data_IF_926592535393
#
_entry.id   IF_926592535393
#
_cell.length_a   1.000
_cell.length_b   1.000
_cell.length_c   1.000
_cell.angle_alpha   90.00
_cell.angle_beta   90.00
_cell.angle_gamma   90.00
#
_symmetry.space_group_name_H-M   'P 1'
#
loop_
_entity.id
_entity.type
_entity.pdbx_description
1 polymer ?
#
# COMPACT_ATOMS: atom_id res chain seq x y z
N UNK A 1 -22.96 8.06 4.76
CA UNK A 1 -21.90 7.60 3.31
C UNK A 1 -22.61 7.41 2.20
N UNK A 2 -21.69 7.34 1.34
CA UNK A 2 -22.70 7.19 0.11
C UNK A 2 -22.80 5.91 -0.26
N UNK A 3 -23.64 4.88 -1.22
CA UNK A 3 -23.34 3.92 -1.46
C UNK A 3 -22.45 3.41 -2.33
N UNK A 4 -21.69 2.49 -2.45
CA UNK A 4 -20.99 2.16 -3.47
C UNK A 4 -21.15 1.04 -4.32
N UNK A 5 -21.20 0.98 -5.18
CA UNK A 5 -21.49 -0.02 -5.86
C UNK A 5 -20.51 -1.29 -6.24
N UNK A 6 -20.98 -2.22 -6.67
CA UNK A 6 -20.44 -3.64 -7.04
C UNK A 6 -19.25 -3.39 -7.72
N UNK A 7 -18.76 -2.80 -8.79
CA UNK A 7 -18.08 -2.46 -10.06
C UNK A 7 -17.11 -1.13 -8.95
N UNK A 8 -17.15 -0.45 -8.23
CA UNK A 8 -16.73 0.05 -7.75
C UNK A 8 -15.63 -0.19 -6.23
N UNK A 9 -16.42 -1.26 -5.51
CA UNK A 9 -15.85 -2.03 -4.36
C UNK A 9 -15.39 -2.66 -5.20
N UNK A 10 -14.98 -3.30 -6.24
CA UNK A 10 -13.55 -4.53 -6.90
C UNK A 10 -12.88 -3.58 -7.48
N UNK A 11 -13.48 -2.50 -8.17
CA UNK A 11 -11.98 -1.67 -7.61
C UNK A 11 -11.07 -1.02 -7.03
N UNK A 12 -12.06 -1.18 -5.95
CA UNK A 12 -11.06 -0.03 -4.74
C UNK A 12 -10.42 -1.63 -4.11
N UNK A 13 -11.29 -2.67 -3.99
CA UNK A 13 -10.32 -3.71 -3.59
C UNK A 13 -9.07 -3.97 -4.18
N UNK A 14 -9.18 -4.22 -5.84
CA UNK A 14 -8.15 -4.11 -6.30
C UNK A 14 -7.10 -2.82 -5.78
N UNK A 15 -7.00 -1.75 -5.67
CA UNK A 15 -6.49 -0.91 -5.78
C UNK A 15 -5.85 -1.58 -3.92
N UNK A 16 -6.34 -1.44 -3.08
CA UNK A 16 -5.87 -2.13 -2.26
C UNK A 16 -5.03 -2.89 -1.77
N UNK A 17 -5.59 -4.13 -2.69
CA UNK A 17 -4.24 -5.38 -2.97
C UNK A 17 -3.01 -4.94 -3.38
N UNK A 18 -2.97 -3.95 -4.44
CA UNK A 18 -1.78 -3.17 -5.08
C UNK A 18 -1.25 -2.88 -3.96
N UNK A 19 -1.73 -1.86 -3.06
CA UNK A 19 -1.16 -1.21 -2.09
C UNK A 19 -0.49 -2.29 -1.06
N UNK A 20 -0.67 -3.03 -0.75
CA UNK A 20 -0.21 -4.48 0.23
C UNK A 20 0.51 -5.06 -0.65
N UNK A 21 0.68 -5.40 -2.26
CA UNK A 21 1.89 -5.83 -3.02
C UNK A 21 3.01 -5.03 -2.81
N UNK A 22 2.75 -3.61 -2.67
CA UNK A 22 3.70 -2.47 -3.08
C UNK A 22 4.74 -2.37 -1.47
N UNK A 23 4.05 -2.41 -0.90
CA UNK A 23 4.12 -2.41 0.80
C UNK A 23 5.68 -3.71 0.89
N UNK A 24 4.92 -4.77 0.93
CA UNK A 24 5.62 -5.90 0.73
C UNK A 24 7.23 -6.04 0.19
N UNK A 25 6.80 -5.95 -1.17
CA UNK A 25 7.85 -5.50 -2.58
C UNK A 25 9.11 -4.24 -1.72
N UNK A 26 8.57 -3.19 -1.15
CA UNK A 26 9.37 -1.86 -0.58
C UNK A 26 10.30 -2.77 0.94
N UNK A 27 9.39 -3.63 1.67
CA UNK A 27 9.99 -4.09 2.48
C UNK A 27 10.86 -4.82 2.28
N UNK A 28 10.85 -5.74 1.34
CA UNK A 28 11.83 -7.40 0.45
C UNK A 28 12.87 -6.63 0.48
N UNK A 29 12.84 -5.06 -0.54
CA UNK A 29 13.87 -4.88 -1.24
C UNK A 29 14.29 -4.02 -0.14
N UNK A 30 14.09 -3.19 1.16
CA UNK A 30 14.63 -2.63 2.27
C UNK A 30 15.61 -3.85 2.96
N UNK A 31 15.46 -4.97 2.64
CA UNK A 31 15.78 -5.89 4.00
C UNK A 31 17.28 -6.81 3.05
N UNK A 32 17.59 -6.76 1.55
CA UNK A 32 18.38 -6.97 1.44
C UNK A 32 19.16 -5.69 -0.06
N UNK A 33 18.77 -4.39 0.44
CA UNK A 33 19.79 -3.26 -0.07
C UNK A 33 20.98 -2.85 0.87
N UNK A 34 21.68 -2.76 -0.22
CA UNK A 34 23.46 -2.82 -0.02
C UNK A 34 24.10 -1.77 1.16
N UNK A 35 22.93 -0.74 1.30
CA UNK A 35 23.50 0.23 1.98
C UNK A 35 21.76 1.23 2.48
N UNK A 36 22.76 1.43 3.90
CA UNK A 36 21.28 2.66 5.06
C UNK A 36 20.42 3.31 4.12
N UNK A 37 21.34 3.99 3.50
CA UNK A 37 20.49 5.22 2.77
C UNK A 37 19.35 4.71 1.78
N UNK A 38 19.43 3.49 0.83
CA UNK A 38 18.91 2.73 0.26
C UNK A 38 17.96 1.96 0.80
N UNK A 39 17.86 1.54 2.05
CA UNK A 39 17.22 0.40 2.88
C UNK A 39 16.36 1.49 3.53
N UNK A 40 16.25 2.49 3.88
CA UNK A 40 15.91 3.95 4.61
C UNK A 40 14.65 4.45 3.59
N UNK A 41 15.31 4.73 1.99
CA UNK A 41 14.52 4.95 1.39
C UNK A 41 13.30 4.29 1.24
N UNK A 42 13.48 2.50 0.41
CA UNK A 42 12.36 1.61 0.39
C UNK A 42 11.71 1.22 2.14
N UNK A 43 12.26 1.85 2.96
CA UNK A 43 10.85 1.79 3.84
C UNK A 43 10.49 3.10 4.23
N UNK A 44 10.43 4.17 3.62
CA UNK A 44 9.56 4.82 3.66
C UNK A 44 8.66 5.07 2.89
N UNK A 45 9.13 4.08 1.51
CA UNK A 45 8.21 4.04 0.25
C UNK A 45 6.99 3.06 0.99
N UNK A 46 7.43 1.84 1.76
CA UNK A 46 6.68 0.98 2.39
C UNK A 46 5.71 1.77 3.42
N UNK A 47 6.30 2.68 3.99
CA UNK A 47 4.82 3.45 4.56
C UNK A 47 4.05 4.16 3.79
N UNK A 48 4.48 4.75 2.92
CA UNK A 48 3.67 5.29 2.20
C UNK A 48 2.05 4.41 1.80
N UNK A 49 2.77 3.45 0.99
CA UNK A 49 1.83 2.06 0.58
C UNK A 49 1.10 1.74 1.79
N UNK A 50 1.41 1.67 2.72
CA UNK A 50 0.49 1.36 3.95
C UNK A 50 -0.21 2.31 4.36
N UNK A 51 0.18 3.03 4.53
CA UNK A 51 -0.74 4.68 4.56
C UNK A 51 -2.04 4.69 3.52
N UNK A 52 -1.69 4.40 2.03
CA UNK A 52 -2.53 4.32 1.19
C UNK A 52 -3.22 3.63 1.68
N UNK A 53 -3.41 2.14 2.00
CA UNK A 53 -4.12 1.22 1.98
C UNK A 53 -4.77 1.50 3.30
N UNK A 54 -4.81 2.43 4.43
CA UNK A 54 -5.38 2.44 5.48
C UNK A 54 -6.57 3.71 5.01
N UNK A 55 -6.17 4.28 4.00
CA UNK A 55 -6.60 5.76 3.56
C UNK A 55 -8.07 5.08 2.93
N UNK A 56 -7.66 4.33 1.69
CA UNK A 56 -8.53 3.61 1.36
C UNK A 56 -9.35 2.94 1.91
N UNK A 57 -8.77 1.86 2.93
CA UNK A 57 -9.63 1.26 3.83
C UNK A 57 -10.99 2.21 4.59
N UNK A 58 -10.05 3.15 5.04
CA UNK A 58 -11.70 4.01 5.55
C UNK A 58 -12.64 4.31 4.93
N UNK A 59 -12.55 4.38 3.58
CA UNK A 59 -13.43 4.63 2.32
C UNK A 59 -14.86 3.58 2.26
N UNK A 60 -14.63 2.70 2.86
CA UNK A 60 -15.46 1.50 3.46
C UNK A 60 -16.32 1.41 4.75
N UNK A 61 -16.23 2.42 5.59
CA UNK A 61 -16.74 2.47 6.58
C UNK A 61 -17.69 3.77 6.66
#
# INVERSE_FOLDING_TARGET
MAQITTKELDALSDRMDMEKVMEGKCRYLAGIAGDEALADCYLQMAGRHAKHFEELYSNLK
#
